data_IF_614299321588
#
_entry.id   IF_614299321588
#
_cell.length_a   1.000
_cell.length_b   1.000
_cell.length_c   1.000
_cell.angle_alpha   90.00
_cell.angle_beta   90.00
_cell.angle_gamma   90.00
#
_symmetry.space_group_name_H-M   'P 1'
#
loop_
_entity.id
_entity.type
_entity.pdbx_description
1 polymer ?
#
# COMPACT_ATOMS: atom_id res chain seq x y z
N UNK A 1 0.84 -2.51 -30.23
CA UNK A 1 1.11 -3.37 -31.15
C UNK A 1 0.48 -4.80 -31.31
N UNK A 2 -0.11 -5.55 -32.05
CA UNK A 2 -0.68 -6.51 -32.34
C UNK A 2 0.05 -8.10 -32.01
N UNK A 3 0.18 -8.77 -31.00
CA UNK A 3 1.24 -10.08 -31.19
C UNK A 3 -0.40 -11.32 -30.65
N UNK A 4 -0.68 -11.76 -32.07
CA UNK A 4 -1.61 -12.85 -32.04
C UNK A 4 -0.62 -14.00 -32.38
N UNK A 5 -0.64 -15.01 -31.02
CA UNK A 5 0.04 -16.59 -31.63
C UNK A 5 -0.24 -17.33 -30.75
N UNK A 6 -1.37 -18.03 -31.80
CA UNK A 6 -2.05 -19.12 -31.10
C UNK A 6 -0.79 -19.91 -31.33
N UNK A 7 -0.70 -21.40 -30.97
CA UNK A 7 -0.49 -22.84 -31.15
C UNK A 7 -0.31 -23.31 -29.83
N UNK A 8 -1.28 -24.95 -30.36
CA UNK A 8 -2.02 -25.98 -30.08
C UNK A 8 -0.95 -26.66 -29.27
N UNK A 9 -1.39 -27.44 -28.00
CA UNK A 9 -1.12 -28.87 -27.87
C UNK A 9 -1.82 -29.72 -26.94
N UNK A 10 -2.87 -30.14 -27.00
CA UNK A 10 -3.13 -31.91 -26.68
C UNK A 10 -3.20 -32.79 -25.66
N UNK A 11 -4.58 -32.82 -24.84
CA UNK A 11 -5.03 -34.31 -24.06
C UNK A 11 -3.71 -34.25 -22.98
N UNK A 12 -3.98 -34.66 -21.69
CA UNK A 12 -4.73 -36.02 -21.35
C UNK A 12 -5.76 -36.68 -20.32
N UNK A 13 -6.45 -37.55 -19.89
CA UNK A 13 -7.24 -37.90 -19.53
C UNK A 13 -7.06 -38.42 -17.77
N UNK A 14 -7.69 -37.72 -17.11
CA UNK A 14 -7.45 -37.72 -15.63
C UNK A 14 -8.85 -38.04 -15.07
N UNK A 15 -8.79 -39.16 -14.34
CA UNK A 15 -10.20 -40.19 -13.95
C UNK A 15 -10.31 -39.88 -12.01
N UNK A 16 -11.39 -39.75 -11.33
CA UNK A 16 -11.01 -39.72 -9.78
C UNK A 16 -12.82 -39.17 -9.92
N UNK A 17 -13.85 -40.06 -9.40
CA UNK A 17 -14.21 -40.81 -8.13
C UNK A 17 -13.92 -39.75 -6.94
N UNK A 18 -15.54 -39.64 -6.20
CA UNK A 18 -16.37 -39.83 -5.46
C UNK A 18 -15.81 -39.40 -3.91
N UNK A 19 -16.96 -38.63 -3.39
CA UNK A 19 -17.43 -38.73 -2.30
C UNK A 19 -18.54 -37.51 -1.65
N UNK A 20 -19.70 -38.20 -2.18
CA UNK A 20 -21.10 -36.93 -1.91
C UNK A 20 -20.85 -37.69 -0.23
N UNK A 21 -21.09 -36.94 0.99
CA UNK A 21 -21.10 -36.23 2.22
C UNK A 21 -22.43 -36.19 2.61
N UNK A 22 -23.56 -36.61 2.58
CA UNK A 22 -24.96 -35.97 3.10
C UNK A 22 -24.67 -35.52 4.32
N UNK A 23 -24.76 -34.80 4.91
CA UNK A 23 -25.27 -34.05 6.77
C UNK A 23 -26.34 -33.90 6.85
N UNK A 24 -27.12 -34.51 7.13
CA UNK A 24 -28.42 -34.29 7.43
C UNK A 24 -28.39 -33.97 9.06
N UNK A 25 -28.42 -32.95 9.32
CA UNK A 25 -28.08 -32.63 11.01
C UNK A 25 -29.82 -31.83 11.58
N UNK A 26 -30.94 -32.50 11.25
CA UNK A 26 -31.87 -31.93 12.44
C UNK A 26 -31.33 -31.58 13.85
N UNK A 27 -31.11 -30.62 14.09
CA UNK A 27 -31.82 -29.71 15.23
C UNK A 27 -33.29 -29.79 15.52
N UNK A 28 -33.69 -30.40 16.78
CA UNK A 28 -34.88 -29.48 17.42
C UNK A 28 -35.36 -29.53 19.02
N UNK A 29 -35.42 -28.59 19.69
CA UNK A 29 -36.69 -28.45 21.14
C UNK A 29 -35.98 -29.25 22.34
N UNK A 30 -35.47 -28.00 23.06
CA UNK A 30 -35.51 -28.13 24.62
C UNK A 30 -35.86 -27.22 25.43
N UNK A 31 -36.52 -26.08 24.89
CA UNK A 31 -36.54 -24.82 26.08
C UNK A 31 -38.02 -24.82 26.93
N UNK A 32 -38.71 -25.77 27.24
CA UNK A 32 -40.00 -25.24 27.87
C UNK A 32 -39.92 -25.10 29.45
N UNK A 33 -40.38 -24.06 29.64
CA UNK A 33 -40.98 -23.57 30.71
C UNK A 33 -40.07 -23.14 32.06
N UNK A 34 -41.01 -22.68 33.05
CA UNK A 34 -42.35 -22.28 33.20
C UNK A 34 -42.78 -20.42 33.84
N UNK A 35 -43.45 -20.30 33.74
CA UNK A 35 -44.91 -19.71 34.42
C UNK A 35 -44.43 -19.27 35.85
N UNK A 36 -44.22 -17.47 35.79
CA UNK A 36 -44.82 -17.08 37.08
C UNK A 36 -46.24 -16.83 37.15
N UNK A 37 -46.17 -17.05 39.11
CA UNK A 37 -47.53 -17.07 39.39
C UNK A 37 -47.39 -16.60 40.89
N UNK A 38 -47.28 -15.53 41.62
CA UNK A 38 -47.34 -15.28 42.72
C UNK A 38 -47.62 -16.01 44.07
N UNK A 39 -47.43 -15.09 45.19
CA UNK A 39 -47.88 -16.36 46.65
C UNK A 39 -47.00 -15.61 47.81
N UNK A 40 -47.81 -15.02 48.60
CA UNK A 40 -47.69 -14.36 50.22
C UNK A 40 -46.71 -14.76 50.89
N UNK A 41 -46.32 -13.78 52.02
CA UNK A 41 -45.04 -13.71 53.00
C UNK A 41 -45.63 -15.10 53.86
N UNK A 42 -44.66 -14.80 54.89
CA UNK A 42 -44.27 -15.75 56.03
C UNK A 42 -42.81 -16.13 56.61
N UNK A 43 -42.59 -15.22 57.54
CA UNK A 43 -41.64 -15.46 58.74
C UNK A 43 -40.15 -15.90 58.90
N UNK A 44 -39.64 -15.15 59.53
CA UNK A 44 -37.98 -15.22 59.72
C UNK A 44 -37.69 -16.21 60.56
N UNK A 45 -36.51 -16.83 59.82
CA UNK A 45 -35.87 -17.76 61.10
C UNK A 45 -34.40 -18.58 60.62
N UNK A 46 -33.77 -18.40 61.38
CA UNK A 46 -32.10 -18.91 61.43
C UNK A 46 -31.01 -18.62 60.66
N UNK A 47 -30.13 -18.74 61.69
CA UNK A 47 -28.88 -18.25 60.66
C UNK A 47 -27.82 -19.31 59.71
N UNK A 48 -27.80 -18.66 58.17
CA UNK A 48 -26.80 -19.82 57.59
C UNK A 48 -25.58 -20.01 57.71
N UNK A 49 -25.27 -20.89 57.56
CA UNK A 49 -24.49 -21.86 58.14
C UNK A 49 -23.21 -21.10 56.97
N UNK A 50 -21.58 -21.06 57.35
CA UNK A 50 -21.03 -20.28 56.53
C UNK A 50 -20.43 -21.25 54.98
N UNK A 51 -20.80 -20.65 53.88
CA UNK A 51 -20.55 -21.37 52.45
C UNK A 51 -19.05 -21.95 52.56
N UNK A 52 -19.24 -22.98 51.97
CA UNK A 52 -17.37 -23.53 51.80
C UNK A 52 -17.35 -23.13 50.64
N UNK A 53 -15.84 -22.29 50.65
CA UNK A 53 -15.17 -21.82 50.46
C UNK A 53 -14.90 -22.19 48.78
N UNK A 54 -15.54 -21.14 47.68
CA UNK A 54 -15.44 -21.84 46.00
C UNK A 54 -14.00 -22.28 45.98
N UNK A 55 -13.73 -23.33 45.78
CA UNK A 55 -12.52 -23.76 45.05
C UNK A 55 -12.31 -22.70 43.78
N UNK A 56 -11.26 -21.68 44.33
CA UNK A 56 -11.08 -20.95 42.93
C UNK A 56 -10.58 -21.75 41.79
N UNK A 57 -11.56 -20.99 40.90
CA UNK A 57 -11.48 -21.75 39.51
C UNK A 57 -9.57 -22.04 38.87
N UNK A 58 -9.25 -22.65 38.60
CA UNK A 58 -7.74 -22.86 37.75
C UNK A 58 -8.06 -22.19 37.14
N UNK A 59 -6.87 -20.75 36.60
CA UNK A 59 -7.42 -19.52 35.43
C UNK A 59 -6.76 -20.65 34.63
N UNK A 60 -8.23 -20.10 33.32
CA UNK A 60 -8.15 -20.55 32.31
C UNK A 60 -6.77 -20.33 31.31
N UNK A 61 -5.95 -20.68 30.77
CA UNK A 61 -4.87 -20.07 30.11
C UNK A 61 -5.65 -18.95 28.97
N UNK A 62 -5.31 -17.87 29.11
CA UNK A 62 -5.44 -16.93 28.53
C UNK A 62 -5.19 -16.86 27.23
N UNK A 63 -6.33 -17.09 25.96
CA UNK A 63 -5.77 -17.27 24.69
C UNK A 63 -4.72 -16.00 24.41
N UNK A 64 -3.65 -15.98 24.54
CA UNK A 64 -2.64 -14.67 23.92
C UNK A 64 -2.90 -14.94 22.59
N UNK A 65 -3.70 -15.14 21.33
CA UNK A 65 -4.26 -14.72 20.00
C UNK A 65 -2.64 -14.14 19.46
N UNK A 66 -1.41 -15.46 19.89
CA UNK A 66 -0.13 -15.46 19.28
C UNK A 66 -0.32 -15.99 17.53
N UNK A 67 -1.32 -16.56 17.24
CA UNK A 67 -1.96 -17.34 16.14
C UNK A 67 -2.47 -16.50 15.27
N UNK A 68 -2.84 -15.41 15.50
CA UNK A 68 -3.85 -14.79 14.93
C UNK A 68 -3.43 -14.05 13.91
N UNK A 69 -3.42 -13.87 12.49
CA UNK A 69 -3.10 -13.00 11.17
C UNK A 69 -1.75 -14.49 10.97
N UNK A 70 -1.49 -15.38 11.21
CA UNK A 70 -0.35 -16.05 10.85
C UNK A 70 -1.05 -16.87 9.07
N UNK A 71 -0.44 -17.40 8.38
CA UNK A 71 -0.51 -17.53 7.18
C UNK A 71 -1.23 -19.28 7.73
N UNK A 72 -1.72 -19.57 6.76
CA UNK A 72 -2.54 -20.90 6.60
C UNK A 72 -3.11 -21.17 5.49
N UNK A 73 -3.12 -22.73 5.64
CA UNK A 73 -4.44 -23.51 4.19
C UNK A 73 -5.55 -24.00 4.70
N UNK A 74 -4.71 -24.56 6.21
CA UNK A 74 -6.11 -25.54 6.82
C UNK A 74 -6.43 -25.60 8.35
N UNK A 75 -7.32 -25.39 8.93
CA UNK A 75 -8.38 -24.96 9.95
C UNK A 75 -6.96 -25.31 10.97
N UNK A 76 -6.56 -26.37 11.26
CA UNK A 76 -5.51 -26.96 12.20
C UNK A 76 -4.24 -26.27 12.25
N UNK A 77 -4.38 -25.83 11.59
CA UNK A 77 -2.86 -24.78 11.12
C UNK A 77 -3.32 -23.16 12.09
N UNK A 78 -4.52 -23.37 12.41
CA UNK A 78 -5.01 -21.36 13.35
C UNK A 78 -5.32 -22.19 14.23
N UNK A 79 -5.43 -23.01 15.53
CA UNK A 79 -5.96 -23.73 16.22
C UNK A 79 -6.11 -22.47 17.75
N UNK A 80 -6.85 -22.35 18.90
CA UNK A 80 -8.11 -22.44 18.57
C UNK A 80 -8.94 -21.60 17.89
N UNK A 81 -8.38 -20.69 16.43
CA UNK A 81 -9.21 -20.18 15.70
C UNK A 81 -9.44 -21.35 14.03
N UNK A 82 -9.43 -20.78 13.17
CA UNK A 82 -10.05 -21.27 11.58
C UNK A 82 -9.58 -20.45 10.65
N UNK A 83 -9.13 -21.34 9.63
CA UNK A 83 -8.76 -20.68 8.58
C UNK A 83 -9.18 -19.47 7.38
N UNK A 84 -9.03 -18.68 7.14
CA UNK A 84 -9.80 -18.03 6.23
C UNK A 84 -8.91 -18.03 4.92
N UNK A 85 -8.67 -19.15 4.23
CA UNK A 85 -8.23 -19.34 3.10
C UNK A 85 -8.11 -18.92 1.87
N UNK A 86 -7.22 -18.38 0.83
CA UNK A 86 -7.50 -17.31 -0.09
C UNK A 86 -8.47 -17.88 -0.90
N UNK A 87 -8.21 -19.19 -0.97
CA UNK A 87 -9.68 -20.01 -2.19
C UNK A 87 -11.41 -20.06 -1.49
N UNK A 88 -11.26 -18.86 -0.25
CA UNK A 88 -12.55 -18.67 0.18
C UNK A 88 -13.13 -17.36 -0.04
N UNK A 89 -14.32 -17.32 -0.36
CA UNK A 89 -15.32 -15.75 -0.33
C UNK A 89 -15.76 -15.31 0.96
N UNK A 90 -14.64 -15.13 1.95
CA UNK A 90 -15.61 -14.96 3.11
C UNK A 90 -16.35 -13.26 2.67
N UNK A 91 -17.32 -13.30 3.80
CA UNK A 91 -17.70 -11.52 3.44
C UNK A 91 -17.47 -10.58 4.56
N UNK A 92 -16.72 -10.83 5.40
CA UNK A 92 -16.19 -10.28 6.76
C UNK A 92 -14.98 -9.41 5.35
N UNK A 93 -13.73 -10.15 5.03
CA UNK A 93 -12.63 -10.00 3.90
C UNK A 93 -13.22 -9.24 2.23
N UNK A 94 -14.41 -9.49 2.10
CA UNK A 94 -14.87 -9.67 0.84
C UNK A 94 -13.93 -10.67 -0.52
N UNK A 95 -13.74 -11.71 0.29
CA UNK A 95 -12.41 -12.44 -0.45
C UNK A 95 -11.74 -13.35 -0.03
N UNK A 96 -10.99 -14.02 -0.28
CA UNK A 96 -10.34 -14.78 0.13
C UNK A 96 -8.72 -14.09 0.69
N UNK A 97 -8.02 -13.78 1.58
CA UNK A 97 -6.31 -13.39 1.97
C UNK A 97 -5.43 -14.52 1.12
N UNK A 98 -4.86 -13.86 0.49
CA UNK A 98 -3.60 -14.04 0.03
C UNK A 98 -2.64 -14.82 1.21
N UNK A 99 -1.72 -16.29 0.90
CA UNK A 99 -1.90 -17.35 1.79
C UNK A 99 -2.33 -17.71 3.27
N UNK A 100 -3.68 -17.10 3.25
CA UNK A 100 -4.59 -17.26 4.07
C UNK A 100 -4.37 -16.49 5.37
N UNK A 101 -5.30 -16.52 5.96
CA UNK A 101 -5.03 -15.89 7.42
C UNK A 101 -5.99 -16.34 8.52
N UNK A 102 -5.36 -17.39 9.94
CA UNK A 102 -5.76 -17.45 10.82
C UNK A 102 -6.58 -16.62 11.57
N UNK A 103 -8.40 -16.84 11.83
CA UNK A 103 -9.16 -15.81 12.34
C UNK A 103 -9.91 -16.69 13.12
N UNK A 104 -11.06 -15.82 14.12
CA UNK A 104 -12.28 -16.48 14.07
C UNK A 104 -13.05 -15.57 14.18
N UNK A 105 -14.82 -16.21 14.35
CA UNK A 105 -15.41 -15.38 13.88
C UNK A 105 -15.93 -14.63 15.57
N UNK A 106 -16.58 -13.39 15.56
CA UNK A 106 -16.46 -12.35 16.60
C UNK A 106 -17.51 -11.93 16.46
N UNK A 107 -18.56 -11.19 17.84
CA UNK A 107 -19.69 -10.32 17.88
C UNK A 107 -19.11 -9.02 18.30
N UNK A 108 -17.87 -8.96 18.97
CA UNK A 108 -17.21 -7.81 19.91
C UNK A 108 -16.16 -7.69 19.66
N UNK A 109 -15.52 -6.74 19.72
CA UNK A 109 -13.46 -6.75 19.87
C UNK A 109 -13.11 -7.76 20.99
N UNK A 110 -13.98 -7.69 22.09
CA UNK A 110 -13.58 -8.53 23.34
C UNK A 110 -13.73 -9.64 23.27
N UNK A 111 -14.13 -10.28 22.10
CA UNK A 111 -14.29 -11.92 21.95
C UNK A 111 -12.99 -12.16 21.38
N UNK A 112 -12.13 -11.57 20.66
CA UNK A 112 -10.71 -11.76 19.54
C UNK A 112 -9.06 -12.27 20.75
N UNK A 113 -8.93 -12.56 20.87
CA UNK A 113 -7.50 -12.53 21.52
C UNK A 113 -6.45 -11.72 21.16
N UNK A 114 -5.62 -11.86 22.08
CA UNK A 114 -4.13 -10.42 21.42
C UNK A 114 -4.30 -9.09 22.52
N UNK A 115 -3.51 -8.28 22.36
CA UNK A 115 -3.85 -7.10 22.40
C UNK A 115 -4.24 -6.13 21.14
N UNK A 116 -4.38 -5.42 21.26
CA UNK A 116 -5.17 -4.31 20.39
C UNK A 116 -5.89 -5.01 19.06
N UNK A 117 -5.94 -6.50 19.31
CA UNK A 117 -7.31 -7.51 18.17
C UNK A 117 -8.76 -6.44 17.95
N UNK A 118 -9.41 -6.71 16.99
CA UNK A 118 -10.53 -6.25 17.32
C UNK A 118 -11.78 -7.54 16.62
N UNK A 119 -12.69 -6.99 16.46
CA UNK A 119 -14.28 -7.55 15.79
C UNK A 119 -14.33 -7.03 14.63
N UNK A 120 -13.61 -7.16 13.25
CA UNK A 120 -13.63 -6.61 11.98
C UNK A 120 -14.91 -7.25 11.53
N UNK A 121 -15.89 -6.39 11.31
CA UNK A 121 -17.00 -6.74 10.32
C UNK A 121 -16.83 -6.51 8.97
N UNK A 122 -15.89 -6.29 8.04
CA UNK A 122 -16.10 -5.90 6.68
C UNK A 122 -15.98 -4.32 6.29
N UNK A 123 -15.53 -3.69 5.41
CA UNK A 123 -15.89 -2.39 5.31
C UNK A 123 -17.20 -1.78 5.30
N UNK A 124 -17.17 -0.65 6.35
CA UNK A 124 -18.39 -0.11 6.56
C UNK A 124 -19.27 -1.33 7.83
N UNK A 125 -18.79 -2.03 8.54
CA UNK A 125 -19.44 -2.90 9.24
C UNK A 125 -20.46 -3.83 8.45
N UNK A 126 -20.02 -4.24 7.42
CA UNK A 126 -21.46 -5.11 6.35
C UNK A 126 -21.52 -6.28 6.44
N UNK A 127 -20.60 -7.31 7.07
CA UNK A 127 -20.67 -8.57 7.98
C UNK A 127 -21.76 -8.63 9.00
N UNK A 128 -22.49 -9.45 9.28
CA UNK A 128 -23.28 -9.95 10.42
C UNK A 128 -22.97 -10.48 11.41
N UNK A 129 -21.88 -11.32 10.93
CA UNK A 129 -20.39 -11.42 11.84
C UNK A 129 -19.48 -11.45 11.48
N UNK A 130 -18.52 -11.54 12.55
CA UNK A 130 -17.18 -10.44 12.34
C UNK A 130 -16.25 -11.58 12.91
N UNK A 131 -14.60 -11.40 11.77
CA UNK A 131 -13.54 -11.45 12.04
C UNK A 131 -12.80 -11.10 12.77
N UNK A 132 -11.86 -11.90 13.70
CA UNK A 132 -11.02 -11.59 14.77
C UNK A 132 -9.67 -11.14 14.06
N UNK A 133 -9.20 -9.89 13.94
CA UNK A 133 -8.13 -9.50 12.91
C UNK A 133 -6.98 -8.75 14.12
N UNK A 134 -5.69 -8.69 13.74
CA UNK A 134 -4.62 -8.90 14.68
C UNK A 134 -4.64 -7.23 14.94
N UNK A 135 -4.22 -6.89 15.86
CA UNK A 135 -3.96 -5.31 16.18
C UNK A 135 -2.77 -5.13 15.36
N UNK A 136 -2.66 -3.77 15.67
CA UNK A 136 -1.06 -3.00 14.81
C UNK A 136 -1.06 -1.73 15.68
N UNK A 137 0.28 -1.14 15.50
CA UNK A 137 0.43 -0.09 15.52
C UNK A 137 1.37 1.12 14.25
N UNK A 138 0.23 1.76 13.65
CA UNK A 138 1.33 2.58 12.73
C UNK A 138 2.03 3.14 13.16
N UNK A 139 3.37 3.50 12.66
CA UNK A 139 5.03 3.84 12.66
C UNK A 139 5.54 2.73 13.31
N UNK A 140 6.93 3.38 14.02
CA UNK A 140 7.44 4.21 14.08
C UNK A 140 8.16 5.15 12.37
N UNK A 141 7.74 5.98 11.94
CA UNK A 141 8.63 6.27 10.76
C UNK A 141 9.98 5.83 9.74
N UNK A 142 10.12 6.01 8.88
CA UNK A 142 10.97 5.18 8.75
C UNK A 142 12.72 6.03 9.28
N UNK A 143 13.40 5.54 10.10
CA UNK A 143 14.52 6.07 10.34
C UNK A 143 15.24 6.30 9.14
N UNK A 144 15.74 7.81 9.25
CA UNK A 144 16.62 8.06 7.92
C UNK A 144 16.03 8.94 6.81
N UNK A 145 14.74 8.53 6.44
CA UNK A 145 14.15 9.14 5.07
C UNK A 145 13.85 7.95 4.95
N UNK A 146 12.70 8.07 4.09
CA UNK A 146 11.68 6.81 3.15
C UNK A 146 12.36 5.76 2.79
N UNK A 147 12.26 4.39 3.13
CA UNK A 147 13.35 3.55 2.81
C UNK A 147 11.88 2.74 2.18
N UNK A 148 11.64 2.17 0.81
CA UNK A 148 10.93 1.25 0.42
C UNK A 148 11.28 0.01 0.70
N UNK A 149 12.72 -0.07 1.11
CA UNK A 149 13.31 -1.44 1.13
C UNK A 149 13.59 -1.86 2.67
N UNK A 150 13.19 -1.32 3.98
CA UNK A 150 13.18 -1.52 5.05
C UNK A 150 12.42 -2.86 5.17
N UNK A 151 13.44 -3.56 6.25
CA UNK A 151 12.61 -4.79 6.46
C UNK A 151 10.97 -4.52 7.45
N UNK A 152 10.51 -5.94 7.40
CA UNK A 152 9.42 -5.88 7.82
C UNK A 152 9.53 -6.57 9.25
N UNK A 153 8.85 -5.23 10.12
CA UNK A 153 9.20 -5.97 11.75
C UNK A 153 8.42 -7.31 11.55
N UNK A 154 8.72 -7.98 12.39
CA UNK A 154 8.52 -9.78 12.70
C UNK A 154 6.90 -9.64 14.28
N UNK A 155 7.05 -8.86 14.55
CA UNK A 155 6.05 -8.50 15.27
C UNK A 155 5.10 -7.12 14.91
N UNK A 156 5.07 -6.34 13.85
CA UNK A 156 3.99 -5.60 13.20
C UNK A 156 3.28 -6.63 12.26
N UNK A 157 2.35 -7.30 12.50
CA UNK A 157 1.76 -8.15 11.46
C UNK A 157 2.09 -8.89 11.47
N UNK A 158 2.68 -10.00 12.16
CA UNK A 158 3.25 -11.38 11.63
C UNK A 158 4.57 -11.00 10.88
N UNK A 159 5.78 -9.85 10.44
CA UNK A 159 6.53 -9.65 9.08
C UNK A 159 6.12 -10.14 8.25
N UNK A 160 4.30 -10.41 7.84
CA UNK A 160 4.12 -10.49 6.52
C UNK A 160 4.07 -9.35 5.59
N UNK A 161 4.49 -10.02 3.99
CA UNK A 161 4.36 -9.20 2.91
C UNK A 161 2.49 -8.71 2.58
N UNK A 162 1.82 -9.96 2.92
CA UNK A 162 0.58 -9.68 2.47
C UNK A 162 -0.31 -9.24 3.73
N UNK A 163 0.35 -8.88 4.39
CA UNK A 163 -0.80 -7.84 5.41
C UNK A 163 -0.24 -6.32 5.67
N UNK A 164 -1.09 -5.22 5.56
CA UNK A 164 -0.78 -4.02 5.88
C UNK A 164 -1.62 -3.70 7.00
N UNK A 165 -0.48 -2.86 8.18
CA UNK A 165 -1.22 -2.01 9.39
C UNK A 165 -1.93 -0.90 8.88
N UNK A 166 -3.47 -1.21 9.23
CA UNK A 166 -3.99 0.20 8.81
C UNK A 166 -5.08 0.57 9.94
N UNK A 167 -5.00 1.78 10.04
CA UNK A 167 -5.59 2.42 10.61
C UNK A 167 -7.04 2.73 10.46
N UNK A 168 -8.35 1.94 11.49
CA UNK A 168 -9.66 2.39 11.00
C UNK A 168 -10.18 3.33 12.64
N UNK A 169 -11.13 3.52 12.57
CA UNK A 169 -12.40 4.07 13.79
C UNK A 169 -12.06 3.80 15.12
N UNK A 170 -12.02 2.29 14.76
CA UNK A 170 -11.82 1.32 15.95
C UNK A 170 -10.63 0.53 16.45
N UNK A 171 -9.44 1.23 15.61
CA UNK A 171 -8.07 0.66 16.28
C UNK A 171 -7.49 0.37 15.44
N UNK A 172 -5.67 0.52 15.07
CA UNK A 172 -5.16 -0.27 13.89
C UNK A 172 -5.02 -1.56 13.83
N UNK A 173 -5.24 -2.53 12.50
CA UNK A 173 -5.50 -3.81 12.45
C UNK A 173 -4.65 -3.82 11.27
N UNK A 174 -3.93 -5.22 11.11
CA UNK A 174 -3.74 -5.83 9.76
C UNK A 174 -4.51 -6.27 8.85
N UNK A 175 -4.67 -6.04 7.56
CA UNK A 175 -5.53 -5.88 6.84
C UNK A 175 -4.81 -7.14 5.64
N UNK A 176 -5.35 -7.71 5.31
CA UNK A 176 -5.18 -8.64 3.97
C UNK A 176 -4.66 -7.67 3.03
N UNK A 177 -3.35 -7.75 2.36
CA UNK A 177 -3.20 -7.03 0.58
C UNK A 177 -2.73 -8.37 -0.07
N UNK A 178 -2.92 -7.93 -1.18
CA UNK A 178 -2.39 -8.75 -2.53
C UNK A 178 -1.65 -8.45 -3.28
N UNK A 179 -0.82 -9.22 -4.08
CA UNK A 179 0.45 -8.33 -4.57
C UNK A 179 -0.59 -8.47 -6.57
N UNK A 180 -0.84 -9.39 -7.05
CA UNK A 180 -0.87 -9.85 -7.98
C UNK A 180 -2.33 -11.04 -8.11
N UNK A 181 -3.02 -11.13 -9.42
CA UNK A 181 -3.60 -12.71 -9.81
C UNK A 181 -3.26 -13.57 -9.81
N UNK A 182 -1.60 -13.43 -10.03
CA UNK A 182 -1.03 -14.74 -10.02
C UNK A 182 -0.69 -15.42 -8.06
N UNK A 183 -0.27 -14.20 -7.57
CA UNK A 183 -0.22 -15.05 -6.29
C UNK A 183 -1.59 -15.08 -5.81
N UNK A 184 -2.65 -14.78 -6.24
CA UNK A 184 -4.09 -15.72 -5.65
C UNK A 184 -4.49 -16.86 -6.30
N UNK A 185 -3.36 -17.30 -7.05
CA UNK A 185 -3.52 -19.12 -7.68
C UNK A 185 -4.59 -19.30 -8.50
N UNK A 186 -4.95 -19.98 -9.25
CA UNK A 186 -5.97 -20.51 -10.50
C UNK A 186 -7.50 -20.08 -10.15
N UNK A 187 -7.50 -19.19 -11.09
CA UNK A 187 -8.98 -18.35 -11.44
C UNK A 187 -9.39 -17.65 -10.22
N UNK A 188 -8.18 -17.07 -9.49
CA UNK A 188 -9.02 -16.34 -8.74
C UNK A 188 -8.23 -14.85 -8.84
N UNK A 189 -8.37 -13.28 -8.58
CA UNK A 189 -7.98 -12.20 -8.98
C UNK A 189 -7.81 -11.43 -7.52
N UNK A 190 -6.63 -11.24 -7.79
CA UNK A 190 -6.70 -10.04 -6.64
C UNK A 190 -6.95 -8.65 -6.74
N UNK A 191 -8.07 -8.55 -5.71
CA UNK A 191 -8.79 -7.02 -5.58
C UNK A 191 -7.78 -6.41 -4.54
N UNK A 192 -6.99 -5.39 -5.24
CA UNK A 192 -6.58 -4.30 -4.11
C UNK A 192 -6.44 -3.34 -3.29
N UNK A 193 -8.05 -3.08 -3.36
CA UNK A 193 -8.80 -2.57 -2.63
C UNK A 193 -9.39 -3.38 -1.11
N UNK A 194 -9.71 -4.44 -1.07
CA UNK A 194 -9.83 -5.18 0.16
C UNK A 194 -8.24 -5.68 0.68
N UNK A 195 -7.55 -5.82 -0.25
CA UNK A 195 -6.33 -7.02 -0.73
C UNK A 195 -6.50 -8.18 -0.34
N UNK A 196 -7.66 -8.80 -1.36
CA UNK A 196 -8.26 -10.13 -1.52
C UNK A 196 -8.50 -10.86 -2.24
N UNK A 197 -8.10 -12.08 -2.34
CA UNK A 197 -8.45 -12.86 -3.83
C UNK A 197 -10.09 -13.43 -4.05
N UNK A 198 -10.54 -13.07 -5.05
CA UNK A 198 -12.24 -13.09 -5.43
C UNK A 198 -11.72 -14.23 -7.09
N UNK A 199 -13.34 -14.64 -6.80
CA UNK A 199 -13.54 -15.46 -8.21
C UNK A 199 -14.21 -14.51 -9.50
N UNK A 200 -14.13 -13.37 -9.19
CA UNK A 200 -14.75 -12.80 -10.93
C UNK A 200 -13.60 -11.33 -10.67
N UNK A 201 -13.56 -11.12 -12.04
CA UNK A 201 -12.47 -9.91 -12.53
C UNK A 201 -13.60 -8.77 -12.19
N UNK A 202 -13.20 -7.48 -11.51
CA UNK A 202 -14.11 -6.30 -11.58
C UNK A 202 -13.55 -5.31 -12.46
N UNK A 203 -14.40 -4.86 -13.51
CA UNK A 203 -14.37 -4.40 -14.46
C UNK A 203 -13.62 -2.61 -14.00
N UNK A 204 -12.98 -2.04 -14.75
CA UNK A 204 -12.53 -0.37 -14.39
C UNK A 204 -11.53 -0.57 -14.98
N UNK A 205 -10.92 1.32 -14.18
CA UNK A 205 -9.53 1.38 -15.07
C UNK A 205 -8.68 0.74 -13.82
N UNK A 206 -6.60 0.48 -14.68
CA UNK A 206 -6.41 0.13 -14.30
C UNK A 206 -5.43 0.73 -13.13
N UNK A 207 -4.12 0.00 -12.53
CA UNK A 207 -3.52 1.18 -11.76
C UNK A 207 -2.73 2.55 -12.72
N UNK A 208 -2.89 3.19 -11.97
CA UNK A 208 -2.56 4.64 -12.28
C UNK A 208 -3.12 5.44 -13.20
N UNK A 209 -3.85 5.05 -14.14
CA UNK A 209 -5.08 5.49 -14.75
C UNK A 209 -5.59 6.69 -13.54
N UNK A 210 -6.10 7.84 -14.84
CA UNK A 210 -6.69 8.86 -14.12
C UNK A 210 -8.40 8.77 -13.21
N UNK A 211 -8.64 8.89 -12.28
CA UNK A 211 -9.82 8.52 -11.63
C UNK A 211 -10.41 9.76 -11.13
N UNK A 212 -12.05 9.95 -11.02
CA UNK A 212 -12.17 10.52 -9.57
C UNK A 212 -12.42 10.11 -8.33
N UNK A 213 -11.91 10.51 -7.19
CA UNK A 213 -11.51 10.11 -6.31
C UNK A 213 -13.16 10.01 -5.57
N UNK A 214 -14.35 10.34 -5.93
CA UNK A 214 -15.75 10.49 -5.12
C UNK A 214 -16.16 8.76 -5.99
N UNK A 215 -15.19 8.88 -7.50
CA UNK A 215 -16.24 7.63 -8.37
C UNK A 215 -15.74 5.93 -7.81
N UNK A 216 -16.42 5.04 -8.34
CA UNK A 216 -15.99 3.59 -8.01
C UNK A 216 -15.27 3.32 -9.67
N UNK A 217 -14.52 4.38 -10.10
CA UNK A 217 -14.12 3.61 -11.42
C UNK A 217 -12.99 3.13 -11.73
N UNK A 218 -12.17 2.28 -10.99
CA UNK A 218 -11.38 1.37 -10.53
C UNK A 218 -11.66 0.33 -10.45
N UNK A 219 -10.70 -0.58 -11.05
CA UNK A 219 -11.40 -2.15 -11.73
C UNK A 219 -10.82 -2.60 -10.22
N UNK A 220 -9.30 -2.89 -9.69
CA UNK A 220 -9.70 -4.05 -8.52
C UNK A 220 -8.87 -2.92 -7.59
N UNK A 221 -9.00 -1.42 -7.35
CA UNK A 221 -7.98 -0.57 -6.68
C UNK A 221 -9.09 0.75 -6.32
N UNK A 222 -8.70 1.49 -5.20
CA UNK A 222 -9.13 2.18 -5.19
C UNK A 222 -8.42 3.80 -5.83
N UNK A 223 -9.35 5.01 -5.98
CA UNK A 223 -8.91 5.95 -6.47
C UNK A 223 -8.51 6.95 -5.59
N UNK A 224 -7.22 7.28 -5.61
CA UNK A 224 -5.99 8.00 -4.37
C UNK A 224 -6.23 9.22 -5.39
N UNK A 225 -7.00 10.44 -4.30
CA UNK A 225 -7.05 11.75 -4.35
C UNK A 225 -6.13 12.32 -4.24
N UNK A 226 -5.66 13.86 -4.54
CA UNK A 226 -4.56 14.78 -4.22
C UNK A 226 -4.13 15.37 -5.49
N UNK A 227 -4.69 14.78 -6.83
CA UNK A 227 -4.19 15.70 -8.03
C UNK A 227 -5.10 16.72 -8.50
N UNK A 228 -3.96 17.80 -9.23
CA UNK A 228 -5.18 18.59 -9.45
C UNK A 228 -6.21 18.44 -10.16
N UNK A 229 -7.26 19.97 -9.97
CA UNK A 229 -9.07 19.72 -10.57
C UNK A 229 -9.52 18.89 -9.98
N UNK A 230 -9.16 18.43 -8.65
CA UNK A 230 -10.10 17.31 -7.41
C UNK A 230 -9.64 16.12 -8.55
N UNK A 231 -8.69 15.24 -9.19
CA UNK A 231 -8.89 14.23 -9.74
C UNK A 231 -7.50 13.18 -8.39
N UNK A 232 -7.73 11.73 -8.78
CA UNK A 232 -6.81 11.18 -8.26
C UNK A 232 -6.56 10.14 -9.43
N UNK A 233 -5.88 8.91 -8.96
CA UNK A 233 -5.40 8.31 -9.91
C UNK A 233 -5.18 6.64 -8.96
N UNK A 234 -6.13 5.67 -9.92
CA UNK A 234 -6.29 4.44 -9.57
C UNK A 234 -5.36 3.54 -9.04
N UNK A 235 -4.99 3.09 -7.54
CA UNK A 235 -4.19 2.77 -6.92
C UNK A 235 -4.94 1.39 -5.99
N UNK A 236 -3.58 0.51 -5.68
CA UNK A 236 -4.12 -0.05 -4.85
C UNK A 236 -3.58 -0.14 -3.34
N UNK A 237 -3.78 -1.07 -2.30
CA UNK A 237 -3.25 -0.73 -0.81
C UNK A 237 -2.26 -1.74 -1.01
N UNK A 238 -1.33 -1.62 -0.42
CA UNK A 238 -0.31 -2.22 -0.38
C UNK A 238 1.11 -2.42 0.96
N UNK A 239 1.65 -2.80 1.23
CA UNK A 239 2.55 -3.05 2.40
C UNK A 239 3.99 -1.72 2.08
N UNK A 240 4.03 -1.03 2.92
CA UNK A 240 5.63 -0.52 3.29
C UNK A 240 6.55 -0.97 3.47
N UNK A 241 7.85 -1.29 2.74
CA UNK A 241 9.22 -1.76 2.97
C UNK A 241 8.95 -3.51 2.74
N UNK A 242 9.22 -4.22 2.87
CA UNK A 242 9.21 -5.67 2.85
C UNK A 242 10.29 -5.80 1.23
N UNK A 243 10.43 -6.84 1.25
CA UNK A 243 10.92 -7.85 -0.34
C UNK A 243 10.60 -6.80 -1.39
N UNK A 244 11.22 -6.00 -2.17
CA UNK A 244 10.42 -5.48 -3.59
C UNK A 244 10.02 -6.50 -4.46
N UNK A 245 11.29 -7.55 -4.21
CA UNK A 245 10.84 -8.73 -5.59
C UNK A 245 9.70 -9.29 -5.06
N UNK A 246 8.98 -9.69 -3.81
CA UNK A 246 7.86 -10.39 -3.76
C UNK A 246 6.49 -9.68 -4.17
N UNK A 247 6.30 -9.53 -5.21
CA UNK A 247 5.50 -8.20 -6.31
C UNK A 247 4.36 -8.05 -6.05
N UNK A 248 4.81 -7.01 -4.97
CA UNK A 248 3.32 -5.98 -4.29
C UNK A 248 3.23 -5.01 -5.15
N UNK A 249 1.74 -4.74 -5.63
CA UNK A 249 1.45 -3.70 -6.91
C UNK A 249 2.56 -4.25 -8.18
N UNK A 250 2.85 -5.71 -8.41
CA UNK A 250 3.58 -6.45 -9.83
C UNK A 250 4.76 -6.34 -9.44
N UNK A 251 5.43 -5.48 -8.52
CA UNK A 251 7.27 -5.97 -8.19
C UNK A 251 7.65 -5.08 -9.20
N UNK A 252 9.09 -4.53 -8.95
CA UNK A 252 9.86 -3.93 -9.45
C UNK A 252 9.62 -3.55 -10.96
N UNK A 253 9.67 -4.80 -11.74
CA UNK A 253 9.21 -4.19 -13.50
C UNK A 253 7.16 -3.44 -13.47
N UNK A 254 6.76 -3.63 -12.72
CA UNK A 254 4.68 -3.33 -12.75
C UNK A 254 5.16 -2.01 -11.86
N UNK A 255 5.48 -1.94 -10.65
CA UNK A 255 5.42 -0.82 -9.50
C UNK A 255 5.86 -1.43 -8.20
N UNK A 256 5.75 -0.27 -7.60
CA UNK A 256 6.28 -0.53 -5.97
C UNK A 256 5.17 0.54 -5.27
N UNK A 257 5.23 -0.05 -4.09
CA UNK A 257 4.58 0.39 -2.62
C UNK A 257 5.64 1.52 -2.36
N UNK A 258 4.62 3.20 -2.35
CA UNK A 258 5.76 4.10 -2.02
C UNK A 258 5.04 5.34 -1.68
N UNK A 259 3.29 4.84 -1.38
CA UNK A 259 2.37 6.49 -1.33
C UNK A 259 2.22 6.10 0.09
N UNK A 260 3.13 6.94 1.08
CA UNK A 260 2.26 6.49 2.16
C UNK A 260 1.34 7.56 2.47
N UNK A 261 -0.02 6.71 3.56
CA UNK A 261 -1.12 8.03 3.29
C UNK A 261 -0.93 9.10 4.47
N UNK A 262 -1.48 9.93 4.20
CA UNK A 262 -1.72 10.91 4.97
C UNK A 262 -1.97 10.53 6.81
N UNK A 263 -0.93 10.52 7.80
CA UNK A 263 -1.71 9.94 9.29
C UNK A 263 -2.19 11.24 10.05
N UNK A 264 -3.12 11.33 10.37
CA UNK A 264 -3.82 12.36 11.17
C UNK A 264 -2.88 12.78 12.37
N UNK A 265 -2.68 13.99 12.53
CA UNK A 265 -1.71 13.99 13.52
C UNK A 265 -0.15 14.09 13.59
N UNK A 266 -0.15 13.66 12.27
CA UNK A 266 1.45 13.45 12.03
C UNK A 266 1.76 15.03 11.33
N UNK A 267 3.24 15.15 12.38
CA UNK A 267 3.62 16.68 12.32
C UNK A 267 4.15 16.73 10.76
N UNK A 268 3.89 18.20 10.27
CA UNK A 268 4.21 18.17 8.96
C UNK A 268 5.55 18.27 8.92
N UNK A 269 6.13 17.48 7.64
CA UNK A 269 7.27 17.37 6.82
C UNK A 269 7.85 15.69 7.39
N UNK A 270 7.33 15.56 8.24
CA UNK A 270 7.42 13.81 8.81
C UNK A 270 6.52 12.89 7.90
N UNK A 271 7.51 11.85 8.02
CA UNK A 271 7.21 10.54 7.69
C UNK A 271 6.16 9.41 9.17
N UNK A 272 5.14 9.21 8.92
CA UNK A 272 4.85 8.73 10.37
C UNK A 272 4.11 7.02 10.24
N UNK A 273 4.19 6.98 8.67
CA UNK A 273 4.08 5.45 8.27
C UNK A 273 5.52 5.20 8.08
N UNK A 274 5.96 3.48 8.42
CA UNK A 274 7.27 3.20 8.25
C UNK A 274 6.63 1.39 7.52
N UNK A 275 7.60 0.39 7.77
CA UNK A 275 7.74 -0.81 7.48
C UNK A 275 6.58 -1.20 8.04
N UNK A 276 5.74 -2.03 7.38
CA UNK A 276 4.51 -3.16 7.50
C UNK A 276 3.20 -1.88 7.71
N UNK A 277 3.45 -0.71 7.29
CA UNK A 277 1.97 0.06 6.95
C UNK A 277 1.40 0.03 6.14
N UNK A 278 0.49 0.38 5.75
CA UNK A 278 -0.28 0.30 4.29
C UNK A 278 0.56 1.50 3.54
N UNK A 279 0.73 1.68 2.26
CA UNK A 279 0.80 2.31 1.32
C UNK A 279 -0.23 2.34 -0.21
N UNK A 280 0.21 2.88 -0.89
CA UNK A 280 -0.64 2.81 -2.14
C UNK A 280 0.41 2.54 -3.40
N UNK A 281 0.15 1.49 -4.12
CA UNK A 281 1.25 1.26 -5.46
C UNK A 281 1.25 2.68 -6.18
N UNK A 282 2.39 2.44 -6.62
CA UNK A 282 3.03 3.40 -7.77
C UNK A 282 3.29 2.67 -8.72
N UNK A 283 3.05 2.80 -10.08
CA UNK A 283 3.49 2.40 -11.55
C UNK A 283 5.18 2.47 -11.53
N UNK A 284 5.71 1.39 -12.08
CA UNK A 284 6.98 1.81 -13.01
C UNK A 284 7.16 2.83 -14.12
N UNK A 285 8.51 3.65 -14.23
CA UNK A 285 8.12 4.08 -15.68
C UNK A 285 9.57 4.38 -16.24
N UNK A 286 9.28 4.25 -17.14
CA UNK A 286 10.97 4.23 -18.10
C UNK A 286 10.92 6.39 -18.80
N UNK A 287 9.53 7.04 -18.48
CA UNK A 287 9.68 8.23 -19.21
C UNK A 287 8.99 9.27 -18.49
N UNK A 288 8.72 10.57 -18.30
CA UNK A 288 7.75 11.12 -17.93
C UNK A 288 6.21 11.04 -17.90
N UNK A 289 6.18 10.96 -19.30
CA UNK A 289 4.39 10.41 -19.33
C UNK A 289 4.43 8.98 -19.51
N UNK A 290 4.50 8.25 -18.90
CA UNK A 290 3.89 6.85 -18.07
C UNK A 290 3.68 7.49 -16.84
N UNK A 291 3.86 8.28 -16.42
CA UNK A 291 3.17 8.48 -15.54
C UNK A 291 1.54 9.29 -15.64
N UNK A 292 0.31 8.49 -15.96
CA UNK A 292 -0.80 8.95 -16.86
C UNK A 292 -1.56 9.88 -16.00
N UNK A 293 -1.24 10.49 -14.37
CA UNK A 293 -1.97 11.43 -13.55
C UNK A 293 -0.95 12.26 -13.95
N UNK A 294 -1.99 13.89 -13.83
CA UNK A 294 -1.29 15.24 -13.66
C UNK A 294 -0.86 14.99 -12.47
N UNK A 295 0.45 15.78 -12.22
CA UNK A 295 1.12 15.54 -11.12
C UNK A 295 2.45 14.46 -10.24
N UNK A 296 2.29 13.30 -10.99
CA UNK A 296 2.85 12.40 -10.96
C UNK A 296 4.41 12.19 -11.73
N UNK A 297 4.99 11.75 -11.47
CA UNK A 297 6.41 12.25 -12.16
C UNK A 297 7.42 10.68 -12.02
N UNK A 298 8.00 10.58 -13.53
CA UNK A 298 9.17 9.52 -12.96
C UNK A 298 10.17 9.20 -12.03
N UNK A 299 10.67 9.14 -10.77
CA UNK A 299 11.58 9.50 -10.97
C UNK A 299 12.25 8.33 -9.98
N UNK A 300 13.82 8.29 -9.40
CA UNK A 300 15.14 7.04 -9.19
C UNK A 300 14.45 6.59 -7.99
N UNK A 301 14.22 5.55 -7.42
CA UNK A 301 14.74 4.63 -6.70
C UNK A 301 15.16 3.35 -6.86
N UNK A 302 16.40 3.09 -6.05
CA UNK A 302 16.77 1.54 -6.36
C UNK A 302 17.52 1.25 -7.75
N UNK A 303 17.58 2.72 -8.81
CA UNK A 303 17.86 2.55 -10.18
C UNK A 303 16.92 2.44 -11.07
N UNK A 304 15.50 1.77 -10.29
CA UNK A 304 14.21 1.67 -11.61
C UNK A 304 13.23 3.36 -11.20
N UNK A 305 13.06 3.77 -12.29
CA UNK A 305 11.68 4.69 -12.05
C UNK A 305 10.18 4.28 -11.78
N UNK A 306 9.91 5.03 -10.88
CA UNK A 306 8.42 4.78 -10.66
C UNK A 306 7.31 6.35 -10.58
N UNK A 307 6.48 6.63 -10.78
CA UNK A 307 5.83 7.40 -10.58
C UNK A 307 5.38 7.80 -9.50
N UNK A 308 6.10 9.33 -8.90
CA UNK A 308 5.76 9.94 -7.64
C UNK A 308 5.67 11.70 -7.49
N UNK A 309 4.75 11.77 -6.97
CA UNK A 309 4.54 13.59 -6.79
C UNK A 309 5.38 14.34 -6.81
N UNK A 310 5.53 15.27 -7.94
CA UNK A 310 7.15 16.26 -7.95
C UNK A 310 6.50 17.74 -7.17
N UNK A 311 7.78 18.32 -7.11
CA UNK A 311 7.78 19.85 -6.43
C UNK A 311 7.45 20.36 -7.62
N UNK A 312 6.38 21.18 -7.39
CA UNK A 312 6.31 22.39 -8.71
C UNK A 312 7.50 23.43 -8.53
N UNK A 313 8.62 24.31 -9.26
CA UNK A 313 9.10 24.95 -9.51
C UNK A 313 8.49 26.54 -10.15
N UNK A 314 7.94 27.82 -9.32
CA UNK A 314 7.23 28.28 -10.11
C UNK A 314 8.75 29.56 -10.23
N UNK A 315 9.29 29.17 -9.04
CA UNK A 315 10.81 30.65 -8.88
C UNK A 315 11.96 30.13 -9.59
N UNK A 316 11.59 28.67 -10.30
CA UNK A 316 12.99 27.95 -11.19
C UNK A 316 13.50 27.09 -10.81
N UNK A 317 14.89 26.77 -10.44
CA UNK A 317 15.77 25.98 -9.46
C UNK A 317 16.15 25.86 -8.43
N UNK A 318 15.43 27.10 -8.21
CA UNK A 318 15.70 27.22 -6.72
C UNK A 318 15.03 26.45 -5.51
N UNK A 319 13.93 26.65 -6.21
CA UNK A 319 12.31 25.60 -5.41
C UNK A 319 13.43 23.74 -5.70
N UNK A 320 13.91 23.46 -6.30
CA UNK A 320 14.45 22.04 -6.39
C UNK A 320 15.34 21.90 -5.16
N UNK A 321 16.06 22.83 -4.76
CA UNK A 321 17.25 22.43 -3.96
C UNK A 321 16.66 21.57 -2.60
N UNK A 322 16.04 21.26 -2.42
CA UNK A 322 15.41 20.28 -1.55
C UNK A 322 15.52 18.69 -2.38
N UNK A 323 15.48 18.47 -3.56
CA UNK A 323 15.20 16.97 -4.32
C UNK A 323 16.73 17.01 -5.02
N UNK A 324 17.61 16.51 -4.54
CA UNK A 324 19.05 16.06 -5.07
C UNK A 324 18.55 15.46 -6.46
N UNK A 325 18.90 15.89 -7.65
CA UNK A 325 18.92 15.11 -9.05
C UNK A 325 18.10 15.68 -9.98
N UNK A 326 17.18 16.91 -9.19
CA UNK A 326 16.46 17.54 -9.66
C UNK A 326 16.60 18.41 -10.40
N UNK A 327 15.89 18.79 -11.78
CA UNK A 327 16.14 20.17 -12.29
C UNK A 327 14.55 20.48 -12.89
N UNK A 328 14.31 22.58 -12.32
CA UNK A 328 13.35 22.29 -12.90
C UNK A 328 13.19 22.95 -14.23
N UNK A 329 12.07 21.78 -14.77
CA UNK A 329 11.68 21.53 -16.27
C UNK A 329 10.55 22.21 -16.65
N UNK A 330 10.18 22.87 -17.78
CA UNK A 330 8.94 22.96 -18.42
C UNK A 330 7.99 22.00 -18.84
N UNK A 331 7.08 21.55 -18.84
CA UNK A 331 6.68 20.84 -19.54
C UNK A 331 5.05 21.59 -19.50
N UNK A 332 4.25 20.83 -20.41
CA UNK A 332 2.60 20.69 -20.53
C UNK A 332 1.89 21.54 -19.50
N UNK A 333 2.19 20.69 -18.55
CA UNK A 333 1.55 21.09 -17.50
C UNK A 333 2.48 22.18 -16.59
N UNK A 334 2.99 22.93 -16.57
CA UNK A 334 3.81 23.71 -15.68
C UNK A 334 5.63 23.40 -15.72
N UNK A 335 5.81 24.17 -14.61
CA UNK A 335 7.39 23.88 -14.45
C UNK A 335 7.42 22.84 -13.13
N UNK A 336 8.18 21.71 -13.39
CA UNK A 336 8.31 20.64 -12.01
C UNK A 336 9.71 20.41 -11.67
N UNK A 337 10.14 20.09 -10.42
CA UNK A 337 11.47 19.46 -10.69
C UNK A 337 11.36 17.95 -10.35
N UNK A 338 11.88 17.90 -11.42
CA UNK A 338 12.06 16.57 -12.85
C UNK A 338 13.30 16.25 -12.83
N UNK A 339 13.77 14.67 -12.76
CA UNK A 339 15.13 13.80 -13.07
C UNK A 339 15.30 13.95 -14.83
N UNK A 340 16.22 14.61 -15.07
CA UNK A 340 16.40 14.43 -16.32
C UNK A 340 16.89 13.36 -17.43
N UNK A 341 16.77 12.61 -16.47
CA UNK A 341 17.36 11.20 -16.95
C UNK A 341 15.45 10.49 -17.76
N UNK A 342 14.83 10.70 -17.37
CA UNK A 342 13.26 10.26 -18.23
C UNK A 342 13.13 11.42 -18.76
N UNK A 343 12.68 11.09 -20.07
CA UNK A 343 12.18 11.72 -20.85
C UNK A 343 11.16 12.45 -20.88
N UNK A 344 10.53 13.41 -21.73
CA UNK A 344 9.12 14.18 -20.78
C UNK A 344 8.34 13.72 -22.25
N UNK A 345 8.78 12.78 -22.88
CA UNK A 345 8.00 12.31 -24.27
C UNK A 345 6.65 12.93 -24.41
N UNK A 346 5.23 13.28 -24.61
CA UNK A 346 4.02 13.95 -24.66
C UNK A 346 3.88 15.20 -23.90
N UNK A 347 4.50 15.19 -22.95
CA UNK A 347 4.28 15.91 -22.06
C UNK A 347 5.56 17.33 -22.34
N UNK A 348 6.45 17.19 -22.90
CA UNK A 348 7.29 18.26 -23.69
C UNK A 348 6.53 19.20 -23.72
N UNK A 349 7.38 20.49 -23.87
CA UNK A 349 6.52 21.83 -24.20
C UNK A 349 6.03 21.67 -25.77
N UNK A 350 5.02 22.27 -26.47
CA UNK A 350 5.36 21.94 -27.47
C UNK A 350 6.57 22.81 -28.19
N UNK A 351 7.33 21.98 -28.95
CA UNK A 351 8.59 23.07 -29.86
C UNK A 351 7.93 24.10 -30.52
N UNK A 352 7.68 25.24 -30.36
CA UNK A 352 7.05 26.33 -30.79
C UNK A 352 7.18 26.33 -32.20
N UNK A 353 6.87 26.05 -33.41
CA UNK A 353 7.43 26.33 -35.01
C UNK A 353 7.66 27.51 -35.32
N UNK A 354 9.06 28.36 -34.58
CA UNK A 354 9.46 29.32 -35.26
C UNK A 354 9.50 30.33 -33.85
N UNK A 355 10.33 30.40 -32.76
CA UNK A 355 10.54 31.73 -32.31
C UNK A 355 12.32 31.63 -32.12
N UNK A 356 13.44 32.04 -32.94
CA UNK A 356 14.35 32.67 -32.62
C UNK A 356 14.80 33.13 -31.70
N UNK A 357 15.06 33.53 -30.53
CA UNK A 357 15.07 34.75 -29.28
C UNK A 357 15.84 34.61 -28.21
N UNK A 358 17.21 34.28 -28.13
CA UNK A 358 18.31 33.94 -27.05
C UNK A 358 18.00 34.61 -26.09
N UNK A 359 18.15 34.07 -24.91
CA UNK A 359 18.17 34.97 -23.43
C UNK A 359 19.86 34.07 -23.84
N UNK A 360 20.52 34.89 -24.00
CA UNK A 360 22.21 34.92 -23.83
C UNK A 360 21.97 36.15 -22.69
N UNK A 361 22.42 35.82 -21.39
CA UNK A 361 22.18 36.54 -20.92
C UNK A 361 22.86 36.11 -19.32
N UNK A 362 24.03 35.54 -19.28
CA UNK A 362 25.15 36.28 -18.17
C UNK A 362 25.40 37.12 -17.69
N UNK A 363 24.72 37.44 -16.38
CA UNK A 363 24.76 38.28 -15.73
C UNK A 363 25.85 37.94 -14.68
N UNK A 364 27.03 38.67 -15.25
CA UNK A 364 28.73 38.82 -14.50
C UNK A 364 28.31 40.18 -13.73
N UNK A 365 28.77 39.61 -12.42
CA UNK A 365 28.83 40.06 -11.57
C UNK A 365 29.96 40.87 -11.31
N UNK A 366 30.37 42.21 -12.14
CA UNK A 366 31.68 43.06 -11.92
C UNK A 366 31.56 44.17 -10.91
N UNK A 367 32.61 44.02 -10.27
CA UNK A 367 32.54 44.97 -9.00
C UNK A 367 32.78 46.36 -8.59
N UNK A 368 32.71 46.16 -6.91
CA UNK A 368 33.05 47.68 -6.57
C UNK A 368 34.37 47.57 -5.71
N UNK A 369 35.56 47.98 -5.85
CA UNK A 369 36.89 47.64 -5.49
C UNK A 369 37.08 48.08 -3.80
N UNK A 370 37.79 47.69 -3.58
CA UNK A 370 38.42 47.94 -2.36
C UNK A 370 40.12 47.94 -1.80
N UNK A 371 40.81 48.83 -2.00
CA UNK A 371 42.35 49.14 -1.38
C UNK A 371 43.10 48.17 -0.38
N UNK A 372 44.25 47.58 -1.18
CA UNK A 372 45.50 47.18 -0.34
C UNK A 372 45.91 45.89 -0.03
N UNK A 373 46.48 45.93 0.52
CA UNK A 373 47.92 44.95 0.98
C UNK A 373 48.87 44.31 0.28
N UNK A 374 50.05 44.24 0.44
CA UNK A 374 51.04 43.70 -0.05
C UNK A 374 51.68 42.19 0.19
N UNK A 375 52.78 42.21 -1.28
CA UNK A 375 53.53 41.17 -0.74
C UNK A 375 53.26 39.46 -1.16
N UNK A 376 53.82 39.14 -1.95
CA UNK A 376 53.77 37.68 -2.18
C UNK A 376 54.58 36.83 -3.74
N UNK A 377 55.95 37.32 -3.83
CA UNK A 377 56.53 36.85 -5.05
C UNK A 377 56.20 34.73 -5.49
N UNK A 378 56.59 35.17 -6.99
CA UNK A 378 56.90 33.78 -7.34
C UNK A 378 55.87 32.76 -7.91
N UNK A 379 56.03 33.12 -9.10
CA UNK A 379 55.75 31.40 -9.76
C UNK A 379 55.18 31.87 -11.50
N UNK A 380 56.61 31.03 -12.27
CA UNK A 380 56.18 30.79 -13.46
C UNK A 380 55.47 30.06 -13.37
N UNK A 381 54.69 29.40 -14.60
CA UNK A 381 55.06 30.35 -16.37
C UNK A 381 54.41 28.73 -16.76
N UNK A 382 53.69 29.12 -18.21
CA UNK A 382 52.77 28.25 -18.94
C UNK A 382 52.19 28.85 -19.99
N UNK A 383 52.76 29.54 -20.93
CA UNK A 383 51.88 29.24 -22.44
C UNK A 383 51.52 27.94 -22.98
N UNK A 384 50.32 27.63 -23.46
CA UNK A 384 49.67 28.41 -24.39
C UNK A 384 49.13 27.48 -25.59
N UNK A 385 47.68 28.17 -26.00
CA UNK A 385 47.41 27.09 -26.90
C UNK A 385 45.85 27.78 -27.65
N UNK A 386 46.16 28.66 -29.00
CA UNK A 386 45.59 28.87 -29.65
C UNK A 386 44.53 28.30 -30.36
N UNK A 387 43.23 28.65 -30.53
CA UNK A 387 42.60 28.89 -32.21
C UNK A 387 42.03 27.24 -32.64
N UNK A 388 40.77 27.13 -32.72
CA UNK A 388 39.94 26.37 -33.70
C UNK A 388 38.94 26.96 -34.05
N UNK A 389 38.82 27.40 -35.44
CA UNK A 389 37.65 28.09 -36.34
C UNK A 389 37.28 26.95 -37.01
N UNK A 390 35.62 26.99 -37.71
CA UNK A 390 35.36 26.21 -38.50
C UNK A 390 34.71 25.27 -38.80
N UNK A 391 33.56 25.06 -39.26
CA UNK A 391 32.68 23.64 -39.35
C UNK A 391 31.41 24.19 -39.91
N UNK A 392 31.69 24.63 -41.72
CA UNK A 392 29.98 24.58 -42.59
C UNK A 392 30.18 23.38 -42.97
N UNK A 393 28.93 23.06 -43.61
CA UNK A 393 28.44 22.32 -44.37
C UNK A 393 28.20 20.84 -44.54
N UNK A 394 27.14 20.37 -44.72
CA UNK A 394 26.89 19.12 -46.00
C UNK A 394 25.62 18.41 -45.46
N UNK A 395 24.38 18.47 -46.76
CA UNK A 395 23.63 17.30 -46.45
C UNK A 395 24.06 16.54 -47.51
N UNK A 396 23.50 15.57 -47.84
CA UNK A 396 21.65 15.27 -48.34
C UNK A 396 21.41 14.01 -47.00
#
# INVERSE_FOLDING_TARGET
>A
MKMKSAWWVLTTLGLSLGLAVNSTGCGDDGNTGPSGTGGAGGVGGTGGVGGTGGTGGTGGSVDSGDWLGLPCTTDSECAPGTCVAAGTDDPVFLGGPQNGYCSKPCAKSGDCPGVGSICYKGPNNSAAEGRCVLGCEIGPGFSGGFNPFAELDPFKCQGREDLRCQRRSDGDICLPTCSNDLACGDNRYCQLTPGVCIGEEVPGKQLGEICDPMGAECSTGLCVGGLPGGKGFCSGYCVLGGDPLQGECGGLEEGLCLIPPAVPNCPQGELCSGAGDYGFCSNSCAQQDDCAAPGLWCRTIGGTGFCFFSLECPNGQADCAQIAGTTCTETKEGSYCLESKYPLGTLAPESGSGGGGGMGGAGGMGGAGGMGGAGGAGGAGGAGGAGGAGGMGGMP
#
